data_IF_332402298355
#
_entry.id   IF_332402298355
#
_cell.length_a   1.000
_cell.length_b   1.000
_cell.length_c   1.000
_cell.angle_alpha   90.00
_cell.angle_beta   90.00
_cell.angle_gamma   90.00
#
_symmetry.space_group_name_H-M   'P 1'
#
loop_
_entity.id
_entity.type
_entity.pdbx_description
1 polymer ?
#
# COMPACT_ATOMS: atom_id res chain seq x y z
N UNK A 1 -5.44 -15.81 -4.29
CA UNK A 1 -4.55 -14.62 -3.76
C UNK A 1 -5.18 -14.36 -2.62
N UNK A 2 -4.81 -13.86 -1.55
CA UNK A 2 -5.64 -13.34 -0.27
C UNK A 2 -5.94 -11.94 -0.95
N UNK A 3 -7.43 -11.10 -0.81
CA UNK A 3 -7.45 -10.44 -0.95
C UNK A 3 -8.09 -9.36 0.70
N UNK A 4 -7.62 -8.16 0.80
CA UNK A 4 -8.58 -7.16 1.88
C UNK A 4 -9.24 -6.52 1.33
N UNK A 5 -10.11 -5.99 1.85
CA UNK A 5 -11.06 -4.80 1.56
C UNK A 5 -10.39 -3.60 1.87
N UNK A 6 -10.89 -2.64 0.63
CA UNK A 6 -9.71 -1.90 0.63
C UNK A 6 -9.80 -0.59 2.10
N UNK A 7 -11.19 -0.93 2.68
CA UNK A 7 -11.68 0.27 3.66
C UNK A 7 -10.80 -0.44 5.05
N UNK A 8 -10.70 -1.70 5.30
CA UNK A 8 -9.63 -2.56 6.31
C UNK A 8 -8.37 -1.66 6.60
N UNK A 9 -7.84 -1.32 5.44
CA UNK A 9 -6.51 -0.66 5.27
C UNK A 9 -5.97 0.74 5.83
N UNK A 10 -5.41 1.17 6.70
CA UNK A 10 -4.95 2.58 7.07
C UNK A 10 -3.25 2.69 6.30
N UNK A 11 -3.35 3.77 5.53
CA UNK A 11 -1.80 4.03 5.36
C UNK A 11 -1.15 4.08 6.55
N UNK A 12 0.05 4.10 6.29
CA UNK A 12 1.33 4.61 7.28
C UNK A 12 1.94 5.99 6.55
N UNK A 13 2.39 6.51 8.21
CA UNK A 13 2.62 7.88 8.34
C UNK A 13 4.23 8.22 7.79
N UNK A 14 4.88 7.05 7.08
CA UNK A 14 6.28 7.12 6.97
C UNK A 14 6.77 6.73 6.03
N UNK A 15 5.74 7.09 5.12
CA UNK A 15 6.08 6.53 3.17
C UNK A 15 6.75 7.70 2.85
N UNK A 16 8.35 7.49 2.12
CA UNK A 16 8.93 8.49 1.61
C UNK A 16 9.05 8.52 0.37
N UNK A 17 8.15 7.36 0.17
CA UNK A 17 8.10 7.37 -1.78
C UNK A 17 6.80 8.57 -2.27
N UNK A 18 8.12 9.42 -3.12
CA UNK A 18 7.39 10.59 -3.53
C UNK A 18 7.12 10.01 -5.34
N UNK A 19 5.66 9.50 -5.95
CA UNK A 19 5.66 9.20 -7.22
C UNK A 19 5.43 10.80 -8.21
N UNK A 20 6.13 10.95 -9.03
CA UNK A 20 5.65 12.02 -9.80
C UNK A 20 4.80 12.02 -10.41
N UNK A 21 2.91 12.97 -10.66
CA UNK A 21 2.35 13.19 -10.89
C UNK A 21 1.57 12.20 -12.55
N UNK A 22 2.51 11.81 -13.22
CA UNK A 22 2.66 11.40 -14.63
C UNK A 22 2.87 10.27 -14.39
N UNK A 23 3.30 9.76 -13.43
CA UNK A 23 3.56 8.07 -13.40
C UNK A 23 2.78 7.70 -12.52
N UNK A 24 2.06 8.61 -11.54
CA UNK A 24 0.61 7.83 -10.94
C UNK A 24 -0.68 7.96 -11.67
N UNK A 25 -0.95 8.78 -12.81
CA UNK A 25 -1.46 8.48 -13.79
C UNK A 25 -1.89 7.41 -14.68
N UNK A 26 -0.49 7.29 -15.16
CA UNK A 26 0.04 6.13 -15.99
C UNK A 26 -0.82 4.30 -14.72
N UNK A 27 -0.33 4.78 -13.21
CA UNK A 27 -0.51 3.23 -12.49
C UNK A 27 -2.37 3.54 -12.38
N UNK A 28 -2.94 4.42 -12.10
CA UNK A 28 -3.92 4.48 -11.83
C UNK A 28 -4.68 3.95 -13.68
N UNK A 29 -4.75 4.36 -14.97
CA UNK A 29 -5.29 3.87 -16.21
C UNK A 29 -4.73 1.87 -16.11
N UNK A 30 -3.48 2.19 -16.04
CA UNK A 30 -3.18 0.55 -16.29
C UNK A 30 -4.16 -0.71 -14.98
N UNK A 31 -4.18 0.10 -14.11
CA UNK A 31 -5.26 -0.02 -12.56
C UNK A 31 -6.75 -0.47 -13.18
N UNK A 32 -6.59 0.48 -13.92
CA UNK A 32 -8.65 0.39 -14.34
C UNK A 32 -8.31 0.15 -15.39
N UNK A 33 -7.59 -0.45 -16.54
CA UNK A 33 -7.58 -1.30 -17.36
C UNK A 33 -7.74 -2.78 -17.36
N UNK A 34 -7.10 -3.04 -16.22
CA UNK A 34 -5.75 -4.78 -16.21
C UNK A 34 -6.87 -5.13 -15.02
N UNK A 35 -7.56 -4.48 -13.69
CA UNK A 35 -8.20 -4.95 -12.88
C UNK A 35 -7.21 -5.50 -11.81
N UNK A 36 -7.90 -5.98 -10.63
CA UNK A 36 -7.31 -6.32 -9.36
C UNK A 36 -6.02 -7.54 -9.45
N UNK A 37 -6.27 -8.13 -10.47
CA UNK A 37 -5.38 -9.18 -10.98
C UNK A 37 -3.90 -8.90 -11.71
N UNK A 38 -4.00 -7.71 -12.39
CA UNK A 38 -2.78 -6.77 -13.04
C UNK A 38 -2.20 -6.78 -12.36
N UNK A 39 -2.12 -5.87 -10.94
CA UNK A 39 -1.14 -5.58 -10.17
C UNK A 39 -0.38 -6.12 -9.17
N UNK A 40 0.68 -5.70 -8.78
CA UNK A 40 1.71 -6.83 -7.63
C UNK A 40 0.58 -6.52 -6.57
N UNK A 41 1.05 -7.32 -5.63
CA UNK A 41 0.35 -7.45 -3.96
C UNK A 41 0.59 -6.17 -3.15
N UNK A 42 -0.10 -5.65 -2.41
CA UNK A 42 0.08 -4.80 -1.77
C UNK A 42 1.40 -5.31 -0.17
N UNK A 43 2.11 -4.76 0.46
CA UNK A 43 2.46 -5.41 1.43
C UNK A 43 1.45 -4.84 2.81
N UNK A 44 1.41 -5.24 3.88
CA UNK A 44 0.29 -5.20 5.03
C UNK A 44 1.19 -5.90 6.09
N UNK A 45 1.14 -5.02 7.07
CA UNK A 45 1.05 -5.52 8.75
C UNK A 45 -0.23 -5.67 9.29
N UNK A 46 -0.66 -6.12 10.49
CA UNK A 46 -1.36 -6.42 11.54
C UNK A 46 -1.88 -4.44 12.07
N UNK A 47 -2.73 -4.27 12.07
CA UNK A 47 -2.79 -2.55 12.75
C UNK A 47 -2.85 -3.08 14.60
N UNK A 48 -2.84 -2.00 14.77
CA UNK A 48 -2.22 -1.58 16.27
C UNK A 48 -4.06 -1.54 16.82
N UNK A 49 -4.06 -1.83 18.14
CA UNK A 49 -5.71 -2.07 18.71
C UNK A 49 -6.58 -0.74 18.44
N UNK A 50 -5.60 0.38 18.27
CA UNK A 50 -6.51 2.05 18.40
C UNK A 50 -7.31 1.89 16.68
N UNK A 51 -6.36 1.49 15.88
CA UNK A 51 -7.08 1.29 14.44
C UNK A 51 -8.09 0.73 14.14
N UNK A 52 -7.83 -0.40 15.05
CA UNK A 52 -8.96 -1.60 14.88
C UNK A 52 -10.41 -1.33 15.35
N UNK A 53 -10.46 0.00 16.44
CA UNK A 53 -11.50 0.56 16.78
C UNK A 53 -12.46 1.53 15.71
N UNK A 54 -11.45 2.02 14.84
CA UNK A 54 -11.87 2.40 14.05
C UNK A 54 -12.25 1.61 12.41
N UNK A 55 -11.94 0.27 12.59
CA UNK A 55 -12.51 -0.75 11.56
C UNK A 55 -11.12 -0.91 10.47
N UNK A 56 -10.57 -0.09 10.44
CA UNK A 56 -8.89 -0.45 10.35
C UNK A 56 -8.28 -1.60 10.74
N UNK A 57 -7.85 -2.94 10.16
CA UNK A 57 -7.48 -3.93 10.53
C UNK A 57 -5.76 -3.99 10.24
N UNK A 58 -5.40 -3.42 9.26
CA UNK A 58 -4.33 -3.47 8.49
C UNK A 58 -3.42 -2.09 8.42
N UNK A 59 -1.99 -2.41 8.19
CA UNK A 59 -1.64 -0.78 7.82
C UNK A 59 -0.84 -1.23 6.92
N UNK A 60 -0.63 -0.65 6.15
CA UNK A 60 0.72 -0.25 4.80
C UNK A 60 2.10 -0.51 5.43
N UNK A 61 2.49 -1.42 4.81
CA UNK A 61 4.38 -1.23 4.75
C UNK A 61 5.07 -0.84 3.47
N UNK A 62 4.32 -1.80 1.99
CA UNK A 62 4.44 -1.26 0.98
C UNK A 62 3.40 -1.12 -0.43
N UNK A 63 3.64 -0.19 -1.32
CA UNK A 63 2.49 -0.54 -2.26
C UNK A 63 1.33 0.62 -2.20
N UNK A 64 1.64 2.22 -1.35
CA UNK A 64 0.76 3.09 -0.69
C UNK A 64 -0.23 3.14 -2.36
N UNK A 65 0.37 3.71 -3.44
CA UNK A 65 0.26 4.69 -4.16
C UNK A 65 -1.01 3.54 -5.49
N UNK A 66 -0.91 1.79 -4.90
CA UNK A 66 -1.58 1.21 -5.70
C UNK A 66 -3.15 0.97 -4.50
N UNK A 67 -2.98 0.89 -3.83
CA UNK A 67 -4.11 1.17 -2.49
C UNK A 67 -4.76 2.73 -2.81
N UNK A 68 -4.02 3.67 -2.49
CA UNK A 68 -4.44 4.86 -3.06
C UNK A 68 -5.92 4.76 -4.64
N UNK A 69 -4.60 4.60 -5.86
CA UNK A 69 -5.49 4.27 -7.15
C UNK A 69 -6.57 3.31 -6.84
N UNK A 70 -6.72 2.09 -5.57
CA UNK A 70 -7.64 1.57 -5.96
C UNK A 70 -9.09 2.29 -5.28
N UNK A 71 -8.53 3.43 -4.40
CA UNK A 71 -9.74 3.65 -3.59
C UNK A 71 -10.30 4.84 -4.30
N UNK A 72 -9.25 5.35 -5.44
CA UNK A 72 -10.00 6.53 -6.17
C UNK A 72 -10.67 5.63 -7.48
N UNK A 73 -10.44 4.18 -7.64
CA UNK A 73 -11.36 3.61 -8.76
C UNK A 73 -12.42 2.70 -7.85
N UNK A 74 -12.68 3.20 -6.59
CA UNK A 74 -13.77 2.44 -5.77
C UNK A 74 -13.69 1.12 -5.62
N UNK A 75 -12.34 0.26 -5.99
CA UNK A 75 -12.57 -0.95 -5.76
C UNK A 75 -12.94 -1.49 -4.32
N UNK A 76 -14.03 -2.65 -4.67
CA UNK A 76 -14.27 -3.44 -3.03
C UNK A 76 -12.84 -4.01 -2.31
N UNK A 77 -11.73 -5.01 -3.16
CA UNK A 77 -10.87 -5.10 -2.22
C UNK A 77 -9.79 -5.44 -3.42
N UNK A 78 -8.42 -5.54 -3.03
CA UNK A 78 -7.19 -5.21 -3.56
C UNK A 78 -6.20 -6.60 -3.21
N UNK A 79 -5.56 -7.46 -3.79
CA UNK A 79 -4.76 -8.48 -3.90
C UNK A 79 -3.46 -7.98 -2.48
N UNK A 80 -3.47 -8.55 -1.57
CA UNK A 80 -2.34 -8.35 -0.30
C UNK A 80 -1.31 -9.57 -0.16
N UNK A 81 -0.34 -9.40 0.55
CA UNK A 81 0.30 -10.22 1.52
C UNK A 81 0.45 -9.43 2.55
N UNK A 82 0.19 -9.86 3.54
CA UNK A 82 -0.07 -9.85 5.16
C UNK A 82 1.46 -10.40 5.70
N UNK A 83 1.90 -9.40 6.33
CA UNK A 83 3.14 -9.73 7.26
C UNK A 83 3.26 -9.57 8.57
N UNK A 84 3.17 -10.73 9.77
CA UNK A 84 3.31 -9.87 11.40
C UNK A 84 4.95 -9.64 11.82
N UNK A 85 4.80 -8.57 11.02
CA UNK A 85 6.07 -7.79 11.51
C UNK A 85 5.88 -6.90 12.86
N UNK A 86 6.94 -6.25 13.42
CA UNK A 86 7.12 -4.86 14.36
C UNK A 86 6.99 -3.48 13.52
N UNK A 87 6.61 -2.83 14.22
CA UNK A 87 6.54 -1.31 13.31
C UNK A 87 8.07 -1.18 12.85
N UNK A 88 9.47 -1.17 13.76
CA UNK A 88 10.36 -1.22 13.20
C UNK A 88 10.58 -2.08 11.95
N UNK A 89 10.27 -3.13 12.30
CA UNK A 89 10.89 -4.39 10.81
C UNK A 89 10.15 -3.19 9.80
N UNK A 90 8.97 -3.19 9.57
CA UNK A 90 7.81 -2.72 8.58
C UNK A 90 8.72 -1.49 8.02
N UNK A 91 8.77 -0.62 8.91
CA UNK A 91 10.10 0.92 8.47
C UNK A 91 10.82 0.46 7.89
N UNK A 92 11.99 -0.61 8.03
CA UNK A 92 12.99 -1.07 7.33
C UNK A 92 12.45 -2.02 6.14
N UNK A 93 11.42 -2.39 6.09
CA UNK A 93 10.94 -3.29 4.82
C UNK A 93 10.79 -1.86 3.79
N UNK A 94 10.24 -0.92 4.51
CA UNK A 94 9.77 0.04 3.61
C UNK A 94 10.48 0.91 2.79
N UNK A 95 11.50 1.12 3.78
CA UNK A 95 12.86 2.12 3.23
C UNK A 95 13.72 1.34 1.99
N UNK A 96 13.94 -0.37 2.77
CA UNK A 96 14.76 -0.83 1.57
C UNK A 96 14.36 -0.97 0.19
N UNK A 97 12.76 -1.08 -0.19
CA UNK A 97 12.06 -1.41 -1.26
C UNK A 97 12.09 0.33 -1.64
N UNK A 98 11.67 1.02 -1.13
CA UNK A 98 11.97 2.13 -1.75
C UNK A 98 13.47 2.69 -2.24
N UNK A 99 14.29 2.29 -1.72
CA UNK A 99 15.71 2.32 -2.21
C UNK A 99 15.56 1.35 -3.37
N UNK A 100 15.87 0.38 -3.24
CA UNK A 100 15.52 -0.55 -4.19
C UNK A 100 14.93 -0.71 -5.56
N UNK A 101 14.00 0.74 -5.38
CA UNK A 101 13.20 1.02 -6.58
C UNK A 101 13.16 2.17 -7.02
N UNK A 102 14.87 2.92 -6.59
CA UNK A 102 15.24 4.25 -7.26
C UNK A 102 15.00 5.11 -7.17
N UNK A 103 13.92 5.55 -6.00
CA UNK A 103 13.49 7.04 -6.07
C UNK A 103 13.20 7.43 -4.23
N UNK A 104 14.35 7.17 -3.08
CA UNK A 104 13.94 7.46 -2.31
C UNK A 104 14.57 9.08 -2.46
N UNK A 105 13.43 9.96 -1.81
CA UNK A 105 13.72 11.79 -1.51
C UNK A 105 14.18 11.62 0.32
N UNK A 106 15.08 11.34 0.52
CA UNK A 106 15.31 11.39 2.16
C UNK A 106 15.09 13.22 2.82
N UNK A 107 14.19 13.63 2.16
CA UNK A 107 14.38 14.99 2.49
C UNK A 107 12.63 16.01 2.77
#
# INVERSE_FOLDING_TARGET
>A
MPQVAVDDIAPNDYNTNVMPPGAYRRLVEDMRENGPSAIDHILLRKARKELRKVGKRFKIIDGFNRWKAANELAWKTIPVEIRDVSLEEAKVINYRKNSERGTIDPF
#
